data_IF_666488578458
#
_entry.id   IF_666488578458
#
_cell.length_a   1.000
_cell.length_b   1.000
_cell.length_c   1.000
_cell.angle_alpha   90.00
_cell.angle_beta   90.00
_cell.angle_gamma   90.00
#
_symmetry.space_group_name_H-M   'P 1'
#
loop_
_entity.id
_entity.type
_entity.pdbx_description
1 polymer ?
#
# COMPACT_ATOMS: atom_id res chain seq x y z
N UNK A 1 -25.37 -4.24 -3.68
CA UNK A 1 -26.43 -4.12 -4.72
C UNK A 1 -26.08 -5.09 -5.75
N UNK A 2 -26.84 -5.68 -6.51
CA UNK A 2 -26.72 -6.74 -7.26
C UNK A 2 -27.72 -5.66 -8.30
N UNK A 3 -27.04 -5.70 -9.29
CA UNK A 3 -27.69 -5.04 -10.49
C UNK A 3 -28.73 -5.68 -11.21
N UNK A 4 -30.42 -5.14 -11.55
CA UNK A 4 -31.18 -5.81 -11.89
C UNK A 4 -31.32 -5.82 -13.29
N UNK A 5 -29.91 -6.41 -13.69
CA UNK A 5 -29.72 -7.43 -15.51
C UNK A 5 -28.67 -8.83 -15.26
N UNK A 6 -28.65 -8.69 -13.76
CA UNK A 6 -27.78 -10.33 -13.28
C UNK A 6 -28.85 -11.42 -13.54
N UNK A 7 -29.06 -12.04 -14.59
CA UNK A 7 -29.89 -13.11 -15.01
C UNK A 7 -29.02 -14.12 -13.75
N UNK A 8 -30.95 -14.52 -13.12
CA UNK A 8 -30.41 -15.05 -11.74
C UNK A 8 -30.95 -16.47 -11.97
N UNK A 9 -31.10 -17.13 -13.31
CA UNK A 9 -30.85 -18.24 -13.82
C UNK A 9 -29.70 -18.76 -14.26
N UNK A 10 -29.86 -20.01 -13.76
CA UNK A 10 -28.45 -20.66 -14.42
C UNK A 10 -28.62 -21.14 -16.03
N UNK A 11 -27.85 -20.41 -16.60
CA UNK A 11 -27.76 -20.36 -18.20
C UNK A 11 -26.90 -21.18 -18.88
N UNK A 12 -26.89 -22.73 -19.24
CA UNK A 12 -26.31 -23.37 -20.02
C UNK A 12 -25.29 -23.01 -20.55
N UNK A 13 -24.24 -23.93 -20.08
CA UNK A 13 -22.93 -23.23 -20.49
C UNK A 13 -22.31 -22.83 -21.53
N UNK A 14 -23.40 -23.25 -22.58
CA UNK A 14 -22.89 -23.07 -24.11
C UNK A 14 -23.38 -21.82 -24.45
N UNK A 15 -24.43 -21.82 -23.59
CA UNK A 15 -25.64 -20.19 -24.40
C UNK A 15 -24.13 -18.86 -23.42
N UNK A 16 -24.01 -18.59 -22.49
CA UNK A 16 -23.12 -17.79 -21.20
C UNK A 16 -21.56 -18.23 -22.34
N UNK A 17 -21.21 -18.95 -22.93
CA UNK A 17 -19.71 -18.31 -23.50
C UNK A 17 -20.08 -17.84 -25.05
N UNK A 18 -21.46 -18.13 -25.63
CA UNK A 18 -21.60 -17.24 -27.04
C UNK A 18 -21.99 -16.18 -26.69
N UNK A 19 -22.82 -15.76 -25.60
CA UNK A 19 -23.36 -14.71 -25.24
C UNK A 19 -21.45 -13.61 -24.92
N UNK A 20 -21.05 -13.96 -24.27
CA UNK A 20 -19.87 -13.25 -23.62
C UNK A 20 -18.78 -13.32 -24.88
N UNK A 21 -18.56 -14.58 -26.14
CA UNK A 21 -17.81 -14.04 -27.27
C UNK A 21 -18.54 -12.72 -28.33
N UNK A 22 -20.01 -12.62 -27.99
CA UNK A 22 -20.46 -11.39 -28.62
C UNK A 22 -20.22 -9.98 -27.94
N UNK A 23 -19.96 -10.13 -26.79
CA UNK A 23 -19.68 -9.08 -25.95
C UNK A 23 -18.81 -8.66 -26.05
N UNK A 24 -17.76 -9.51 -26.29
CA UNK A 24 -16.29 -9.17 -25.95
C UNK A 24 -16.05 -8.59 -27.63
N UNK A 25 -16.63 -9.18 -28.39
CA UNK A 25 -16.74 -8.84 -30.37
C UNK A 25 -17.21 -7.04 -30.54
N UNK A 26 -17.85 -7.06 -29.38
CA UNK A 26 -19.43 -6.12 -29.87
C UNK A 26 -19.83 -6.53 -31.36
N UNK A 27 -20.46 -7.84 -31.27
CA UNK A 27 -20.31 -7.79 -32.92
C UNK A 27 -21.57 -7.21 -32.94
N UNK A 28 -22.62 -7.83 -32.26
CA UNK A 28 -24.21 -6.87 -32.23
C UNK A 28 -24.83 -5.25 -31.55
N UNK A 29 -23.61 -4.52 -31.15
CA UNK A 29 -23.83 -3.45 -30.72
C UNK A 29 -22.55 -3.05 -30.43
N UNK A 30 -22.22 -1.15 -30.50
CA UNK A 30 -21.52 -0.52 -30.48
C UNK A 30 -21.01 -0.48 -28.80
N UNK A 31 -19.94 -0.05 -28.15
CA UNK A 31 -20.13 -0.16 -26.53
C UNK A 31 -20.26 1.37 -26.18
N UNK A 32 -21.16 1.55 -25.17
CA UNK A 32 -21.82 3.01 -24.74
C UNK A 32 -20.77 3.99 -23.98
N UNK A 33 -19.49 3.60 -23.65
CA UNK A 33 -18.08 3.86 -22.55
C UNK A 33 -17.41 3.28 -23.26
N UNK A 34 -16.31 4.20 -23.91
CA UNK A 34 -14.80 4.09 -24.29
C UNK A 34 -13.92 4.77 -22.88
N UNK A 35 -13.38 3.39 -22.69
CA UNK A 35 -12.06 4.28 -21.37
C UNK A 35 -10.89 3.90 -22.31
N UNK A 36 -9.98 5.52 -22.07
CA UNK A 36 -8.84 5.26 -22.86
C UNK A 36 -7.53 5.02 -21.79
N UNK A 37 -6.94 4.50 -21.96
CA UNK A 37 -6.28 3.57 -20.76
C UNK A 37 -6.40 2.39 -20.05
N UNK A 38 -5.52 1.06 -19.85
CA UNK A 38 -6.02 -0.02 -19.51
C UNK A 38 -5.26 -0.18 -18.26
N UNK A 39 -4.79 1.36 -17.50
CA UNK A 39 -4.14 1.02 -16.19
C UNK A 39 -5.02 0.62 -15.57
N UNK A 40 -4.70 1.00 -13.49
CA UNK A 40 -5.47 0.39 -12.83
C UNK A 40 -6.56 1.02 -12.76
N UNK A 41 -6.56 2.37 -12.64
CA UNK A 41 -8.23 3.34 -13.19
C UNK A 41 -8.78 2.97 -14.24
N UNK A 42 -8.28 2.44 -15.15
CA UNK A 42 -9.26 2.27 -16.27
C UNK A 42 -9.74 0.60 -16.24
N UNK A 43 -9.06 -0.27 -15.53
CA UNK A 43 -9.53 -1.52 -15.48
C UNK A 43 -10.63 -1.52 -14.50
N UNK A 44 -10.13 -0.98 -13.12
CA UNK A 44 -11.04 -0.94 -12.22
C UNK A 44 -12.64 -0.01 -12.48
N UNK A 45 -12.36 0.67 -13.24
CA UNK A 45 -14.09 1.60 -14.22
C UNK A 45 -14.37 0.68 -14.22
N UNK A 46 -13.70 -0.15 -15.79
CA UNK A 46 -14.19 -1.28 -16.61
C UNK A 46 -15.42 -2.15 -15.79
N UNK A 47 -14.52 -2.71 -14.58
CA UNK A 47 -15.18 -3.77 -14.13
C UNK A 47 -15.82 -3.40 -13.05
N UNK A 48 -16.36 -1.90 -12.81
CA UNK A 48 -17.53 -1.27 -12.19
C UNK A 48 -18.92 -1.22 -13.08
N UNK A 49 -18.41 -0.66 -14.72
CA UNK A 49 -19.68 -0.26 -15.48
C UNK A 49 -19.89 -1.78 -15.54
N UNK A 50 -19.33 -2.72 -15.88
CA UNK A 50 -19.90 -4.14 -15.98
C UNK A 50 -20.46 -4.47 -14.55
N UNK A 51 -20.10 -4.59 -13.65
CA UNK A 51 -21.36 -4.77 -12.30
C UNK A 51 -22.58 -3.87 -12.23
N UNK A 52 -22.45 -2.99 -12.71
CA UNK A 52 -23.44 -1.79 -13.43
C UNK A 52 -24.28 -2.25 -14.67
N UNK A 53 -23.68 -3.40 -15.30
CA UNK A 53 -24.39 -3.77 -16.83
C UNK A 53 -24.12 -2.47 -17.91
N UNK A 54 -23.24 -1.39 -17.96
CA UNK A 54 -22.81 -0.82 -18.80
C UNK A 54 -21.59 -1.50 -19.80
N UNK A 55 -22.14 -1.44 -21.20
CA UNK A 55 -21.16 -1.78 -22.16
C UNK A 55 -20.06 -0.84 -21.92
N UNK A 56 -18.55 -1.03 -21.85
CA UNK A 56 -17.15 -0.29 -22.28
C UNK A 56 -16.23 -1.26 -22.81
N UNK A 57 -15.36 -0.01 -23.65
CA UNK A 57 -14.29 -0.63 -24.46
C UNK A 57 -13.10 -0.16 -23.83
N UNK A 58 -11.95 -0.82 -23.21
CA UNK A 58 -10.98 -0.25 -23.39
C UNK A 58 -10.12 -0.29 -24.03
N UNK A 59 -9.27 1.34 -24.03
CA UNK A 59 -8.42 0.73 -25.31
C UNK A 59 -6.97 1.34 -24.88
N UNK A 60 -6.43 0.66 -24.71
CA UNK A 60 -4.35 0.79 -24.51
C UNK A 60 -3.68 1.48 -25.82
N UNK A 61 -2.89 2.28 -25.37
CA UNK A 61 -1.97 2.73 -26.38
C UNK A 61 -0.66 1.57 -26.66
N UNK A 62 -0.18 0.97 -25.18
CA UNK A 62 0.75 0.00 -25.49
C UNK A 62 0.41 -1.36 -26.33
N UNK A 63 1.17 -2.34 -26.87
CA UNK A 63 1.42 -3.48 -27.25
C UNK A 63 0.74 -4.38 -26.39
N UNK A 64 0.59 -4.85 -25.21
CA UNK A 64 0.05 -5.46 -24.63
C UNK A 64 -0.87 -4.76 -23.08
N UNK A 65 -2.31 -5.12 -22.52
CA UNK A 65 -2.63 -4.49 -21.96
C UNK A 65 -1.77 -4.94 -20.16
N UNK A 66 -1.49 -3.46 -19.85
CA UNK A 66 -1.02 -3.37 -18.70
C UNK A 66 0.78 -3.22 -19.09
N UNK A 67 0.84 -2.57 -19.94
CA UNK A 67 2.42 -2.42 -20.40
C UNK A 67 3.09 -1.02 -19.91
N UNK A 68 2.12 -0.31 -19.61
CA UNK A 68 1.72 1.12 -18.55
C UNK A 68 2.93 0.92 -17.36
N UNK A 69 2.26 -0.26 -16.87
CA UNK A 69 3.46 -0.69 -15.58
C UNK A 69 4.35 -1.81 -15.86
N UNK A 70 4.15 -2.29 -16.29
CA UNK A 70 4.86 -3.58 -17.30
C UNK A 70 6.33 -3.14 -17.69
N UNK A 71 6.24 -1.62 -18.75
CA UNK A 71 7.73 -1.38 -18.62
C UNK A 71 8.42 -0.66 -17.69
N UNK A 72 8.40 -1.02 -16.46
CA UNK A 72 9.06 -0.54 -15.19
C UNK A 72 10.03 -1.33 -15.14
N UNK A 73 10.78 -1.40 -13.64
CA UNK A 73 12.09 -2.34 -13.53
C UNK A 73 11.41 -3.97 -13.43
N UNK A 74 10.16 -4.20 -13.12
CA UNK A 74 10.22 -5.76 -12.82
C UNK A 74 8.63 -5.95 -13.99
N UNK A 75 9.11 -6.24 -14.63
CA UNK A 75 8.09 -6.80 -15.96
C UNK A 75 8.77 -8.18 -16.54
N UNK A 76 8.45 -9.25 -17.61
CA UNK A 76 8.62 -9.69 -18.30
C UNK A 76 9.38 -9.05 -19.49
N UNK A 77 10.33 -9.21 -19.63
CA UNK A 77 11.07 -8.47 -20.67
C UNK A 77 12.30 -7.43 -20.23
N UNK A 78 11.81 -7.04 -18.81
CA UNK A 78 13.00 -5.89 -18.31
C UNK A 78 13.98 -6.43 -18.25
N UNK A 79 14.85 -5.83 -17.33
CA UNK A 79 16.30 -5.77 -16.89
C UNK A 79 16.51 -7.15 -15.86
N UNK A 80 16.88 -8.06 -15.89
CA UNK A 80 16.96 -9.14 -14.70
C UNK A 80 16.64 -9.00 -13.09
N UNK A 81 15.68 -9.15 -12.58
CA UNK A 81 15.36 -8.73 -11.76
C UNK A 81 16.33 -8.43 -10.37
N UNK A 82 17.70 -9.44 -10.53
CA UNK A 82 18.78 -8.69 -9.67
C UNK A 82 19.35 -7.35 -10.03
N UNK A 83 19.14 -6.86 -11.42
CA UNK A 83 19.56 -5.73 -11.82
C UNK A 83 18.84 -4.71 -11.16
N UNK A 84 17.34 -4.87 -11.34
CA UNK A 84 16.20 -4.32 -10.93
C UNK A 84 16.02 -4.07 -9.42
N UNK A 85 16.61 -4.80 -8.83
CA UNK A 85 17.02 -5.20 -6.80
C UNK A 85 17.72 -4.21 -7.09
N UNK A 86 19.20 -4.71 -7.85
CA UNK A 86 19.85 -3.11 -7.51
C UNK A 86 19.86 -1.89 -7.68
N UNK A 87 19.06 -1.55 -8.80
CA UNK A 87 19.21 -0.11 -9.23
C UNK A 87 17.79 0.38 -8.81
N UNK A 88 17.02 -0.38 -7.86
CA UNK A 88 16.17 0.27 -6.56
C UNK A 88 16.90 0.15 -5.05
N UNK A 89 17.99 -0.64 -4.88
CA UNK A 89 18.88 -0.28 -4.00
C UNK A 89 19.83 0.16 -3.24
N UNK A 90 20.29 0.80 -4.60
CA UNK A 90 21.82 1.04 -5.06
C UNK A 90 21.74 3.07 -5.04
N UNK A 91 20.17 3.56 -4.07
CA UNK A 91 20.18 4.97 -3.63
C UNK A 91 19.78 4.97 -2.58
N UNK A 92 20.34 5.92 -1.83
CA UNK A 92 20.51 6.02 -0.49
C UNK A 92 19.03 6.36 -0.64
N UNK A 93 18.32 5.74 0.86
CA UNK A 93 16.93 6.07 0.88
C UNK A 93 16.51 7.66 1.69
N UNK A 94 17.35 8.56 2.16
CA UNK A 94 17.22 9.75 2.02
C UNK A 94 17.42 10.87 0.69
N UNK A 95 17.82 10.02 -0.34
CA UNK A 95 18.19 10.84 -1.41
C UNK A 95 16.66 10.30 -2.37
N UNK A 96 16.33 8.99 -2.31
CA UNK A 96 15.47 8.68 -3.85
C UNK A 96 14.00 9.15 -2.64
N UNK A 97 13.31 9.09 -1.35
CA UNK A 97 11.88 9.47 -1.21
C UNK A 97 12.37 10.85 -0.28
N UNK A 98 14.06 11.70 -0.65
CA UNK A 98 13.94 12.72 0.09
C UNK A 98 13.67 13.51 -1.23
N UNK A 99 14.35 14.52 -1.71
CA UNK A 99 14.42 15.48 -2.61
C UNK A 99 13.83 14.94 -4.00
N UNK A 100 13.99 13.56 -4.64
CA UNK A 100 13.47 12.81 -5.56
C UNK A 100 11.70 12.98 -5.78
N UNK A 101 11.48 12.20 -4.71
CA UNK A 101 9.99 11.56 -3.90
C UNK A 101 8.99 12.78 -3.96
N UNK A 102 10.16 13.97 -3.33
CA UNK A 102 8.98 15.12 -2.61
C UNK A 102 8.69 16.07 -4.09
N UNK A 103 9.32 16.13 -5.13
CA UNK A 103 9.10 16.75 -6.63
C UNK A 103 8.04 15.93 -6.95
N UNK A 104 8.39 14.85 -6.92
CA UNK A 104 7.37 14.30 -7.73
C UNK A 104 5.64 14.18 -6.73
N UNK A 105 5.55 14.04 -5.50
CA UNK A 105 4.84 13.91 -4.78
C UNK A 105 4.19 15.50 -4.86
N UNK A 106 5.03 16.39 -5.03
CA UNK A 106 4.28 17.95 -5.04
C UNK A 106 3.52 17.94 -6.47
N UNK A 107 4.17 17.38 -7.53
CA UNK A 107 3.27 17.31 -9.45
C UNK A 107 2.12 16.40 -9.20
N UNK A 108 1.97 15.18 -8.28
CA UNK A 108 0.92 14.42 -8.46
C UNK A 108 -0.09 15.16 -7.42
N UNK A 109 0.58 15.59 -6.51
CA UNK A 109 -0.95 16.71 -5.49
C UNK A 109 -1.41 17.84 -6.41
N UNK A 110 -0.62 18.54 -6.92
CA UNK A 110 -0.78 20.05 -8.03
C UNK A 110 -2.14 19.24 -8.77
N UNK A 111 -1.75 18.02 -9.54
CA UNK A 111 -2.28 17.33 -10.64
C UNK A 111 -3.84 17.15 -10.08
N UNK A 112 -3.73 16.77 -8.79
CA UNK A 112 -5.00 16.26 -7.99
C UNK A 112 -5.79 17.01 -7.45
N UNK A 113 -5.32 18.42 -7.35
CA UNK A 113 -5.83 19.65 -6.79
C UNK A 113 -7.76 19.21 -6.37
N UNK A 114 -8.39 19.47 -7.50
CA UNK A 114 -9.88 19.26 -7.40
C UNK A 114 -10.14 18.20 -6.48
N UNK A 115 -9.69 16.79 -6.35
CA UNK A 115 -10.26 15.82 -5.57
C UNK A 115 -9.33 16.29 -3.98
N UNK A 116 -8.10 16.78 -4.13
CA UNK A 116 -8.26 17.21 -2.63
C UNK A 116 -8.96 18.38 -1.74
N UNK A 117 -9.20 18.99 -2.91
CA UNK A 117 -9.97 19.94 -2.34
C UNK A 117 -11.35 19.57 -1.96
N UNK A 118 -11.96 18.76 -2.13
CA UNK A 118 -13.33 17.93 -2.32
C UNK A 118 -13.41 17.35 -1.05
N UNK A 119 -12.31 16.31 -1.07
CA UNK A 119 -11.87 15.69 0.20
C UNK A 119 -11.56 16.66 1.35
N UNK A 120 -11.16 17.65 1.42
CA UNK A 120 -10.79 18.66 2.29
C UNK A 120 -12.44 19.02 2.90
N UNK A 121 -13.19 19.79 2.12
CA UNK A 121 -14.43 20.20 2.30
C UNK A 121 -15.12 18.68 2.84
N UNK A 122 -14.94 17.49 2.34
CA UNK A 122 -15.63 16.52 3.51
C UNK A 122 -15.00 15.88 4.83
N UNK A 123 -14.10 17.13 5.15
CA UNK A 123 -13.41 16.75 6.57
C UNK A 123 -12.07 15.52 6.91
N UNK A 124 -12.01 15.41 5.40
CA UNK A 124 -10.83 14.27 5.45
C UNK A 124 -9.66 15.05 5.72
N UNK A 125 -8.99 14.10 6.51
CA UNK A 125 -7.33 14.79 7.11
C UNK A 125 -6.51 14.39 5.55
N UNK A 126 -6.00 15.08 5.13
CA UNK A 126 -4.66 14.78 4.26
C UNK A 126 -3.41 15.24 4.03
N UNK A 127 -1.98 13.68 3.71
CA UNK A 127 -1.24 14.35 4.60
C UNK A 127 -0.37 14.20 3.35
N UNK A 128 0.96 14.93 3.04
CA UNK A 128 1.72 14.20 1.71
C UNK A 128 3.14 13.64 2.20
N UNK A 129 2.60 12.49 3.21
CA UNK A 129 4.01 11.93 3.85
C UNK A 129 4.89 12.34 4.83
N UNK A 130 5.37 11.49 5.76
CA UNK A 130 6.62 12.12 5.82
C UNK A 130 7.57 13.20 5.66
N UNK A 131 7.64 13.82 5.55
CA UNK A 131 8.35 15.29 5.22
C UNK A 131 7.69 15.50 3.64
N UNK A 132 6.74 15.50 3.08
CA UNK A 132 6.13 15.59 2.35
C UNK A 132 6.85 15.00 1.03
N UNK A 133 7.27 13.25 1.28
CA UNK A 133 8.30 12.82 0.89
C UNK A 133 7.33 11.79 -0.20
N UNK A 134 6.14 11.41 0.46
CA UNK A 134 4.87 10.90 -0.68
C UNK A 134 4.61 9.58 0.02
N UNK A 135 4.13 8.76 -0.25
CA UNK A 135 3.97 7.13 0.05
C UNK A 135 5.10 6.44 0.57
N UNK A 136 6.42 6.47 -0.17
CA UNK A 136 7.65 5.60 0.08
C UNK A 136 8.13 5.99 1.24
N UNK A 137 8.54 6.82 1.75
CA UNK A 137 8.98 6.85 3.18
C UNK A 137 7.65 6.35 4.46
N UNK A 138 6.30 6.41 3.82
CA UNK A 138 5.45 6.15 5.17
C UNK A 138 5.31 4.48 4.61
N UNK A 139 5.52 4.21 4.18
CA UNK A 139 5.68 2.46 3.90
C UNK A 139 7.26 2.02 4.44
N UNK A 140 8.17 2.85 4.33
CA UNK A 140 9.39 2.39 5.13
C UNK A 140 9.49 2.54 6.60
N UNK A 141 8.95 3.54 7.39
CA UNK A 141 8.60 4.25 8.45
C UNK A 141 7.58 3.72 9.51
N UNK A 142 6.38 3.20 8.42
CA UNK A 142 5.44 2.66 9.27
C UNK A 142 4.65 1.48 8.92
N UNK A 143 5.24 1.03 7.75
CA UNK A 143 4.53 0.09 7.05
C UNK A 143 3.46 0.26 6.52
N UNK A 144 2.73 1.41 6.46
CA UNK A 144 1.16 1.69 5.81
C UNK A 144 1.48 3.08 5.70
N UNK A 145 0.14 3.32 6.16
CA UNK A 145 0.08 5.09 6.31
C UNK A 145 -0.44 5.71 4.72
N UNK A 146 -1.11 4.63 4.51
CA UNK A 146 -1.59 5.16 3.04
C UNK A 146 -2.83 4.52 2.38
N UNK A 147 -3.83 5.01 1.78
CA UNK A 147 -4.91 4.54 1.33
C UNK A 147 -5.37 4.28 0.20
N UNK A 148 -5.02 3.17 -1.31
CA UNK A 148 -5.29 3.40 -2.71
C UNK A 148 -6.92 3.24 -2.62
N UNK A 149 -7.46 4.61 -3.20
CA UNK A 149 -8.35 4.55 -3.86
C UNK A 149 -9.03 3.86 -4.95
N UNK A 150 -9.92 2.79 -4.97
CA UNK A 150 -10.62 2.57 -5.68
C UNK A 150 -12.24 2.61 -5.60
N UNK A 151 -12.12 4.12 -5.52
CA UNK A 151 -13.38 4.99 -5.79
C UNK A 151 -14.74 5.69 -4.22
N UNK A 152 -13.77 5.09 -3.47
CA UNK A 152 -14.47 5.69 -2.51
C UNK A 152 -14.32 7.16 -1.78
N UNK A 153 -13.25 7.58 -2.76
CA UNK A 153 -13.07 9.13 -2.26
C UNK A 153 -13.77 9.83 -2.70
N UNK A 154 -14.47 9.40 -3.82
CA UNK A 154 -15.38 10.43 -5.01
C UNK A 154 -17.06 10.16 -4.11
N UNK A 155 -17.18 9.36 -3.34
CA UNK A 155 -18.21 8.45 -2.54
C UNK A 155 -18.12 9.39 -1.33
N UNK A 156 -16.89 9.57 -0.60
CA UNK A 156 -17.11 10.86 0.48
C UNK A 156 -17.51 12.22 -0.05
N UNK A 157 -16.76 12.38 -1.07
CA UNK A 157 -16.92 14.11 -1.82
C UNK A 157 -18.15 14.18 -1.76
N UNK A 158 -18.71 13.38 -2.24
CA UNK A 158 -20.79 13.46 -2.83
C UNK A 158 -21.04 13.36 -1.28
N UNK A 159 -20.83 13.07 -0.26
CA UNK A 159 -21.72 12.35 0.99
C UNK A 159 -22.10 11.21 1.60
N UNK A 160 -22.14 10.72 0.29
CA UNK A 160 -22.60 8.93 -0.06
C UNK A 160 -21.99 8.33 1.16
N UNK A 161 -20.39 8.28 1.53
CA UNK A 161 -19.86 8.00 2.73
C UNK A 161 -19.59 8.57 4.06
N UNK A 162 -19.83 8.69 5.16
CA UNK A 162 -19.84 9.59 6.28
C UNK A 162 -18.74 9.45 7.43
N UNK A 163 -18.21 10.53 7.41
CA UNK A 163 -16.77 10.25 8.44
C UNK A 163 -17.14 10.58 9.31
N UNK A 164 -17.01 10.37 10.42
CA UNK A 164 -16.42 10.69 11.87
C UNK A 164 -15.23 10.74 12.61
N UNK A 165 -14.60 11.49 13.05
CA UNK A 165 -13.11 11.43 13.31
C UNK A 165 -13.20 13.17 14.68
N UNK A 166 -14.40 13.17 15.46
CA UNK A 166 -14.25 13.49 15.93
C UNK A 166 -14.24 13.90 18.09
N UNK A 167 -13.68 12.09 17.99
CA UNK A 167 -13.46 11.57 18.97
C UNK A 167 -13.45 10.27 19.35
N UNK A 168 -12.76 9.55 19.42
CA UNK A 168 -12.49 7.94 19.72
C UNK A 168 -13.78 7.18 20.54
N UNK A 169 -13.04 5.94 19.84
CA UNK A 169 -14.22 4.91 20.38
C UNK A 169 -13.88 4.64 22.30
N UNK A 170 -14.86 4.46 22.95
CA UNK A 170 -14.61 4.48 24.39
C UNK A 170 -15.06 3.14 24.31
N UNK A 171 -16.08 2.67 24.51
CA UNK A 171 -16.46 0.89 24.61
C UNK A 171 -17.55 0.39 23.44
N UNK A 172 -17.63 -0.39 22.83
CA UNK A 172 -19.68 -1.29 22.90
C UNK A 172 -20.27 -0.85 23.92
N UNK A 173 -21.47 -1.34 22.85
CA UNK A 173 -22.59 -1.14 24.18
C UNK A 173 -23.59 -2.04 22.97
N UNK A 174 -24.82 -2.56 23.64
CA UNK A 174 -25.33 -3.43 22.56
C UNK A 174 -26.44 -3.32 21.72
N UNK A 175 -26.16 -2.05 21.20
CA UNK A 175 -27.13 -1.13 20.21
C UNK A 175 -25.65 -0.75 19.29
N UNK A 176 -24.14 -0.40 19.67
CA UNK A 176 -23.26 -0.11 18.35
C UNK A 176 -22.54 0.62 19.96
N UNK A 177 -21.85 1.51 19.27
CA UNK A 177 -20.48 2.83 19.63
C UNK A 177 -20.67 3.59 20.70
N UNK A 178 -19.91 3.49 21.88
CA UNK A 178 -20.09 5.36 22.72
C UNK A 178 -18.65 5.82 22.19
N UNK A 179 -18.78 6.96 22.41
CA UNK A 179 -17.49 7.95 21.76
C UNK A 179 -16.99 8.54 23.34
N UNK A 180 -15.97 8.89 23.40
CA UNK A 180 -15.25 9.37 24.66
C UNK A 180 -16.08 11.45 25.33
N UNK A 181 -16.62 11.56 24.05
CA UNK A 181 -17.40 13.05 24.00
C UNK A 181 -18.53 12.97 24.58
N UNK A 182 -18.78 11.58 25.07
CA UNK A 182 -20.18 11.40 25.25
C UNK A 182 -21.27 10.70 23.78
N UNK A 183 -21.14 11.10 22.90
CA UNK A 183 -21.90 10.70 21.27
C UNK A 183 -22.22 9.53 21.60
N UNK A 184 -23.24 8.44 20.88
CA UNK A 184 -23.91 6.81 20.70
C UNK A 184 -23.87 7.30 19.35
N UNK A 185 -23.80 6.00 18.92
CA UNK A 185 -23.88 5.36 17.62
C UNK A 185 -24.77 3.69 17.54
N UNK A 186 -25.95 3.90 16.89
CA UNK A 186 -26.21 2.14 16.80
C UNK A 186 -26.18 2.02 15.51
N UNK A 187 -25.64 0.57 15.44
CA UNK A 187 -25.23 -0.37 13.79
C UNK A 187 -25.81 -1.46 14.45
N UNK A 188 -26.58 -2.10 13.37
CA UNK A 188 -26.82 -3.65 12.96
C UNK A 188 -25.59 -4.43 13.16
N UNK A 189 -24.50 -4.01 12.73
CA UNK A 189 -23.26 -4.85 12.77
C UNK A 189 -21.88 -3.40 13.12
N UNK A 190 -21.07 -4.10 13.52
CA UNK A 190 -19.10 -3.24 13.87
C UNK A 190 -18.79 -4.17 13.04
N UNK A 191 -17.43 -3.78 12.34
CA UNK A 191 -16.77 -4.42 11.33
C UNK A 191 -15.27 -3.58 12.33
N UNK A 192 -14.91 -4.59 12.75
CA UNK A 192 -13.29 -3.92 13.08
C UNK A 192 -12.07 -4.20 12.28
N UNK A 193 -12.08 -3.04 10.81
CA UNK A 193 -10.97 -3.11 9.85
C UNK A 193 -9.68 -1.80 10.96
N UNK A 194 -9.02 -2.72 11.60
CA UNK A 194 -7.89 -1.89 12.55
C UNK A 194 -6.98 -2.26 12.40
N UNK A 195 -6.31 -2.56 10.96
CA UNK A 195 -5.52 -3.06 10.63
C UNK A 195 -4.70 -4.37 11.24
N UNK A 196 -3.24 -4.81 11.47
CA UNK A 196 -2.41 -6.08 11.86
C UNK A 196 -1.73 -5.04 12.82
N UNK A 197 -1.44 -5.59 14.00
CA UNK A 197 -0.45 -5.41 15.35
C UNK A 197 0.33 -4.72 14.54
N UNK A 198 1.69 -4.69 15.77
CA UNK A 198 2.79 -4.30 15.69
C UNK A 198 3.54 -5.52 15.55
N UNK A 199 4.69 -5.79 15.09
CA UNK A 199 5.81 -6.89 15.10
C UNK A 199 6.26 -7.22 16.54
N UNK A 200 6.29 -5.78 17.39
CA UNK A 200 6.61 -5.93 18.92
C UNK A 200 5.21 -7.20 20.14
N UNK A 201 4.41 -6.96 19.49
CA UNK A 201 3.77 -7.42 20.65
C UNK A 201 3.23 -8.87 19.67
N UNK A 202 3.81 -9.86 18.28
CA UNK A 202 4.15 -10.55 17.98
C UNK A 202 5.34 -11.21 19.13
N UNK A 203 6.70 -10.48 18.96
CA UNK A 203 7.81 -11.11 19.27
C UNK A 203 7.08 -11.28 21.11
N UNK A 204 6.62 -10.87 21.52
CA UNK A 204 5.94 -10.67 22.95
C UNK A 204 5.48 -11.95 23.31
N UNK A 205 4.65 -12.49 22.28
CA UNK A 205 3.46 -13.68 22.43
C UNK A 205 4.32 -15.25 22.33
N UNK A 206 5.66 -14.98 21.52
CA UNK A 206 6.62 -16.11 21.52
C UNK A 206 7.82 -16.14 21.98
N UNK A 207 8.39 -14.96 22.75
CA UNK A 207 9.39 -15.01 23.18
C UNK A 207 9.12 -14.20 24.74
N UNK A 208 8.23 -13.85 25.12
CA UNK A 208 7.55 -13.15 26.31
C UNK A 208 8.32 -11.51 26.48
N UNK A 209 7.64 -11.30 27.91
CA UNK A 209 8.33 -9.90 27.61
C UNK A 209 9.35 -9.04 27.73
N UNK A 210 10.26 -10.37 29.03
CA UNK A 210 11.51 -9.84 28.83
C UNK A 210 12.60 -9.88 28.28
N UNK A 211 12.06 -10.39 26.46
CA UNK A 211 12.76 -10.43 25.17
C UNK A 211 12.09 -9.73 24.62
N UNK A 212 10.64 -9.29 24.53
CA UNK A 212 10.54 -8.29 23.86
C UNK A 212 10.91 -6.81 24.24
N UNK A 213 10.61 -6.48 25.41
CA UNK A 213 10.97 -5.10 25.88
C UNK A 213 12.30 -4.76 25.90
N UNK A 214 13.55 -5.66 25.46
CA UNK A 214 15.02 -5.28 25.18
C UNK A 214 14.36 -4.99 23.52
N UNK A 215 14.02 -4.76 22.81
CA UNK A 215 13.86 -4.41 21.18
C UNK A 215 13.73 -3.49 21.13
N UNK A 216 14.72 -2.73 19.96
CA UNK A 216 13.72 -1.09 19.18
C UNK A 216 13.06 -1.37 18.41
N UNK A 217 11.96 -0.62 18.08
CA UNK A 217 11.35 -0.24 17.12
C UNK A 217 11.47 -0.94 15.96
N UNK A 218 10.61 -2.13 15.41
CA UNK A 218 10.84 -2.67 14.35
C UNK A 218 10.01 -1.57 12.72
N UNK A 219 10.58 -2.50 11.72
CA UNK A 219 9.88 -1.69 10.50
C UNK A 219 9.75 -0.08 10.66
N UNK A 220 10.72 0.04 10.84
CA UNK A 220 11.52 1.39 10.97
C UNK A 220 12.91 2.09 9.63
N UNK A 221 12.92 3.04 9.31
CA UNK A 221 14.01 3.92 9.17
C UNK A 221 14.88 4.94 10.31
N UNK A 222 16.23 4.23 10.41
CA UNK A 222 17.01 4.60 11.81
C UNK A 222 17.84 6.42 11.14
N UNK A 223 18.00 6.53 12.60
CA UNK A 223 18.35 7.99 12.61
C UNK A 223 19.39 8.32 11.51
N UNK A 224 20.40 7.25 10.98
CA UNK A 224 21.24 6.79 10.42
C UNK A 224 20.72 6.79 8.56
N UNK A 225 19.12 7.12 8.51
CA UNK A 225 19.04 6.59 7.11
C UNK A 225 18.64 4.75 7.13
N UNK A 226 18.98 4.23 8.00
CA UNK A 226 19.14 2.37 7.77
C UNK A 226 17.97 2.16 8.04
N UNK A 227 17.23 1.33 7.07
CA UNK A 227 16.63 0.34 7.66
C UNK A 227 16.49 -0.90 8.28
N UNK A 228 15.62 -1.10 9.41
CA UNK A 228 15.58 -1.87 10.75
C UNK A 228 14.94 -3.18 10.29
N UNK A 229 14.46 -3.55 8.77
CA UNK A 229 14.13 -4.54 8.62
C UNK A 229 14.83 -6.04 8.47
N UNK A 230 16.17 -5.84 8.49
CA UNK A 230 17.32 -6.84 8.12
C UNK A 230 18.18 -6.67 9.00
N UNK A 231 18.07 -7.77 9.98
CA UNK A 231 18.99 -7.00 11.14
C UNK A 231 19.08 -8.14 12.16
N UNK A 232 20.08 -8.02 13.02
CA UNK A 232 20.00 -9.09 14.09
C UNK A 232 19.41 -8.43 15.45
N UNK A 233 18.68 -9.09 16.03
CA UNK A 233 18.08 -8.57 17.29
C UNK A 233 18.86 -8.80 18.87
N UNK A 234 18.72 -7.68 19.67
CA UNK A 234 19.73 -7.63 20.90
C UNK A 234 19.90 -9.44 21.40
N UNK A 235 19.13 -9.97 21.36
CA UNK A 235 18.83 -11.58 21.57
C UNK A 235 20.21 -12.24 20.60
N UNK A 236 21.19 -13.06 20.82
CA UNK A 236 22.10 -13.40 20.36
C UNK A 236 21.11 -14.64 19.64
N UNK A 237 21.58 -15.03 18.12
CA UNK A 237 20.92 -15.68 17.38
C UNK A 237 19.18 -15.57 16.97
N UNK A 238 18.59 -14.62 17.63
CA UNK A 238 17.55 -14.12 16.88
C UNK A 238 17.60 -13.24 15.79
N UNK A 239 16.98 -13.36 14.58
CA UNK A 239 16.99 -12.28 13.84
C UNK A 239 15.48 -11.65 13.15
N UNK A 240 15.79 -10.21 12.78
CA UNK A 240 14.53 -10.04 11.96
C UNK A 240 14.22 -9.82 10.40
N UNK A 241 13.24 -10.22 9.92
CA UNK A 241 13.34 -9.89 8.54
C UNK A 241 12.13 -9.43 8.29
N UNK A 242 12.09 -8.85 7.31
CA UNK A 242 10.55 -8.10 6.77
C UNK A 242 10.64 -7.28 5.53
N UNK A 243 9.50 -7.48 4.83
CA UNK A 243 9.89 -6.77 3.44
C UNK A 243 9.07 -7.59 1.92
N UNK A 244 8.99 -7.08 1.14
CA UNK A 244 8.49 -7.78 0.00
C UNK A 244 9.54 -8.67 -0.92
N UNK A 245 9.29 -9.40 -1.73
CA UNK A 245 10.23 -10.49 -2.21
C UNK A 245 11.37 -9.82 -3.30
N UNK A 246 11.26 -8.00 -3.92
CA UNK A 246 12.27 -7.61 -3.97
C UNK A 246 13.80 -6.83 -3.13
N UNK A 247 13.26 -6.61 -1.57
CA UNK A 247 13.98 -6.23 -0.39
C UNK A 247 14.34 -7.53 -0.17
N UNK A 248 13.79 -9.06 -0.13
CA UNK A 248 14.00 -10.05 0.19
C UNK A 248 15.12 -10.43 -0.57
N UNK A 249 15.08 -10.49 -1.53
CA UNK A 249 16.23 -11.19 -3.00
C UNK A 249 17.36 -9.83 -2.14
N UNK A 250 17.45 -8.64 -2.36
CA UNK A 250 18.59 -8.11 -2.07
C UNK A 250 19.10 -8.02 -0.62
N UNK A 251 18.32 -8.40 0.38
CA UNK A 251 19.15 -8.07 1.70
C UNK A 251 19.39 -9.36 2.10
N UNK A 252 18.71 -10.73 1.62
CA UNK A 252 19.22 -12.05 2.16
C UNK A 252 20.75 -12.13 2.02
N UNK A 253 21.21 -11.60 0.60
CA UNK A 253 22.69 -11.86 0.65
C UNK A 253 24.01 -11.12 1.99
N UNK A 254 22.87 -9.75 2.44
CA UNK A 254 23.64 -9.02 3.51
C UNK A 254 23.49 -9.73 4.86
N UNK A 255 22.38 -10.43 5.08
CA UNK A 255 22.07 -11.27 6.33
C UNK A 255 23.12 -11.98 6.41
N UNK A 256 23.12 -13.49 5.16
CA UNK A 256 24.29 -14.27 4.97
C UNK A 256 25.89 -14.05 5.33
N UNK A 257 25.99 -13.11 4.80
CA UNK A 257 27.41 -12.41 5.17
C UNK A 257 27.60 -12.10 6.21
N UNK A 258 26.64 -11.05 6.90
CA UNK A 258 26.81 -11.00 8.05
C UNK A 258 26.54 -11.90 9.28
N UNK A 259 25.96 -13.19 9.48
CA UNK A 259 26.04 -14.29 9.89
C UNK A 259 27.33 -14.60 9.69
N UNK A 260 27.50 -15.00 8.74
CA UNK A 260 29.33 -15.67 8.34
C UNK A 260 30.20 -14.69 9.56
N UNK A 261 30.31 -13.72 9.30
CA UNK A 261 31.23 -12.64 10.20
C UNK A 261 31.21 -12.97 11.16
N UNK A 262 29.55 -13.24 11.87
CA UNK A 262 29.62 -12.91 13.10
C UNK A 262 30.27 -14.87 13.46
N UNK A 263 29.79 -15.22 12.86
CA UNK A 263 30.50 -16.74 13.22
C UNK A 263 31.58 -16.91 12.93
N UNK A 264 32.61 -16.05 12.59
CA UNK A 264 34.18 -16.12 12.64
C UNK A 264 34.50 -14.99 13.22
N UNK A 265 33.66 -13.97 14.45
CA UNK A 265 34.46 -13.18 14.94
C UNK A 265 34.63 -12.08 14.11
N UNK A 266 34.46 -11.99 13.17
CA UNK A 266 35.11 -10.60 12.35
C UNK A 266 34.11 -9.36 12.43
N UNK A 267 32.82 -9.51 13.38
CA UNK A 267 31.92 -8.66 13.69
C UNK A 267 31.27 -9.28 14.66
N UNK A 268 31.78 -8.16 15.88
CA UNK A 268 31.30 -8.46 17.34
C UNK A 268 29.72 -7.52 17.87
N UNK A 269 29.86 -6.48 17.01
CA UNK A 269 28.71 -5.15 17.40
C UNK A 269 28.24 -4.57 15.97
N UNK A 270 26.86 -4.91 16.37
CA UNK A 270 26.30 -3.63 14.81
C UNK A 270 27.06 -2.38 14.71
N UNK A 271 27.83 -1.98 13.36
CA UNK A 271 28.73 -0.88 13.42
C UNK A 271 27.50 0.40 13.51
N UNK A 272 27.53 1.21 14.76
CA UNK A 272 27.42 2.64 14.88
C UNK A 272 27.97 3.94 13.96
N UNK A 273 27.49 4.46 13.09
CA UNK A 273 28.02 5.74 12.83
C UNK A 273 28.51 6.62 13.31
N UNK A 274 29.43 7.53 14.04
CA UNK A 274 28.77 8.82 14.85
C UNK A 274 28.64 10.19 13.54
N UNK A 275 27.23 10.12 13.36
CA UNK A 275 26.64 10.69 12.43
C UNK A 275 27.44 12.33 13.16
N UNK A 276 27.82 12.62 11.70
CA UNK A 276 28.34 14.40 12.03
C UNK A 276 27.42 15.38 12.42
N UNK A 277 27.38 16.57 12.69
CA UNK A 277 26.89 17.75 13.00
C UNK A 277 25.66 18.64 11.82
N UNK A 278 26.09 17.82 10.97
CA UNK A 278 25.56 18.18 9.60
C UNK A 278 24.22 16.95 8.95
N UNK A 279 24.63 15.95 9.63
CA UNK A 279 23.39 14.55 8.66
C UNK A 279 22.19 15.32 9.42
N UNK A 280 21.41 15.24 8.09
CA UNK A 280 19.95 14.69 8.34
C UNK A 280 19.40 13.75 9.01
N UNK A 281 18.51 14.11 10.64
CA UNK A 281 17.88 13.21 11.30
C UNK A 281 16.22 13.57 11.39
N UNK A 282 16.34 11.72 10.70
CA UNK A 282 14.32 11.79 10.70
C UNK A 282 13.84 11.02 11.97
#
# INVERSE_FOLDING_TARGET
MIGPLRQQQGVPGLIWKSQREEEVQFASSDPSVIIGGASHSGLSLAARLKYLNISSLVIEKNEQIGDSWRKTLYSEGSLLNSIADWLQHSMPHLLLEGEMSQHGTKVILNDQKDLQDGLKNARFKLNAGILDMGILLNLKQKGGGHYFDIGATQMIIDGLIKLKNNSPILEFDKSGLKFVNGSCLDADAVICATGCGDMHGFIQKLCGDVVADKYPPLIRVDEEGEMTWFRPLPRKGLWYMHGSLSLTQFYLKHVAMYIKAMEQNLITSRYASELGPNCIRL
#
